data_IF_314592196716
#
_entry.id   IF_314592196716
#
_cell.length_a   1.000
_cell.length_b   1.000
_cell.length_c   1.000
_cell.angle_alpha   90.00
_cell.angle_beta   90.00
_cell.angle_gamma   90.00
#
_symmetry.space_group_name_H-M   'P 1'
#
loop_
_entity.id
_entity.type
_entity.pdbx_description
1 polymer ?
#
# COMPACT_ATOMS: atom_id res chain seq x y z
N UNK A 1 -33.58 3.01 23.28
CA UNK A 1 -32.43 3.79 22.48
C UNK A 1 -31.53 3.82 23.85
N UNK A 2 -29.93 3.12 23.35
CA UNK A 2 -29.04 3.20 24.76
C UNK A 2 -28.17 4.68 24.19
N UNK A 3 -27.48 4.73 25.20
CA UNK A 3 -26.59 5.98 25.55
C UNK A 3 -25.54 6.25 24.66
N UNK A 4 -25.45 5.38 23.72
CA UNK A 4 -24.39 5.38 22.56
C UNK A 4 -24.70 5.66 21.46
N UNK A 5 -26.42 5.69 21.36
CA UNK A 5 -27.14 6.00 20.07
C UNK A 5 -27.62 7.44 20.39
N UNK A 6 -28.04 7.79 21.67
CA UNK A 6 -28.28 9.50 21.61
C UNK A 6 -26.95 10.07 21.24
N UNK A 7 -25.54 9.71 21.74
CA UNK A 7 -24.46 10.75 21.69
C UNK A 7 -23.83 11.08 20.00
N UNK A 8 -24.32 9.48 19.08
CA UNK A 8 -24.66 9.33 17.73
C UNK A 8 -25.66 10.70 17.26
N UNK A 9 -26.71 10.39 17.83
CA UNK A 9 -27.94 11.58 17.07
C UNK A 9 -27.25 12.80 17.73
N UNK A 10 -26.87 13.21 18.83
CA UNK A 10 -26.41 14.25 19.16
C UNK A 10 -25.02 14.77 18.11
N UNK A 11 -23.99 13.91 18.11
CA UNK A 11 -22.90 14.74 17.09
C UNK A 11 -23.36 14.93 15.71
N UNK A 12 -24.59 13.87 15.17
CA UNK A 12 -25.17 13.88 13.90
C UNK A 12 -25.92 15.47 13.85
N UNK A 13 -26.99 16.13 15.54
CA UNK A 13 -26.40 17.15 14.63
C UNK A 13 -25.73 18.57 14.61
N UNK A 14 -24.60 17.94 15.08
CA UNK A 14 -23.59 19.10 14.58
C UNK A 14 -22.88 18.99 13.14
N UNK A 15 -23.58 18.16 12.21
CA UNK A 15 -23.39 17.73 10.84
C UNK A 15 -23.98 19.06 10.19
N UNK A 16 -23.24 19.24 8.89
CA UNK A 16 -23.57 19.65 8.03
C UNK A 16 -24.78 19.31 7.46
N UNK A 17 -25.75 20.19 6.79
CA UNK A 17 -27.31 19.22 6.34
C UNK A 17 -27.19 18.16 5.90
N UNK A 18 -26.07 18.68 4.71
CA UNK A 18 -25.82 17.20 3.54
C UNK A 18 -25.34 15.88 3.93
N UNK A 19 -24.22 15.67 5.28
CA UNK A 19 -24.16 14.57 6.15
C UNK A 19 -25.32 14.40 6.78
N UNK A 20 -25.86 14.89 7.57
CA UNK A 20 -26.88 15.00 8.42
C UNK A 20 -28.37 13.84 7.78
N UNK A 21 -28.55 14.71 6.45
CA UNK A 21 -29.41 13.74 5.59
C UNK A 21 -28.73 12.47 5.48
N UNK A 22 -27.38 11.98 4.90
CA UNK A 22 -26.95 10.34 4.78
C UNK A 22 -27.07 9.98 6.31
N UNK A 23 -26.51 10.54 7.37
CA UNK A 23 -27.50 9.95 8.68
C UNK A 23 -28.25 9.68 8.72
N UNK A 24 -29.14 9.99 8.64
CA UNK A 24 -30.69 9.61 8.22
C UNK A 24 -31.03 8.51 7.65
N UNK A 25 -30.18 8.75 6.61
CA UNK A 25 -31.09 7.69 5.16
C UNK A 25 -30.21 6.46 5.77
N UNK A 26 -29.09 6.82 6.03
CA UNK A 26 -28.24 5.33 7.00
C UNK A 26 -29.16 4.41 7.94
N UNK A 27 -29.76 5.38 8.83
CA UNK A 27 -30.06 5.01 10.19
C UNK A 27 -31.75 4.40 9.83
N UNK A 28 -32.22 5.06 8.86
CA UNK A 28 -33.76 4.52 8.13
C UNK A 28 -33.52 3.16 7.43
N UNK A 29 -32.10 2.93 6.54
CA UNK A 29 -32.19 1.64 5.96
C UNK A 29 -31.89 0.84 7.16
N UNK A 30 -32.24 0.97 8.68
CA UNK A 30 -31.29 -0.03 10.00
C UNK A 30 -30.26 0.17 10.18
N UNK A 31 -29.54 0.75 9.85
CA UNK A 31 -28.32 0.86 9.96
C UNK A 31 -28.22 1.40 11.76
N UNK A 32 -26.64 0.54 12.40
CA UNK A 32 -27.02 1.34 13.78
C UNK A 32 -26.77 2.91 13.82
N UNK A 33 -26.90 3.95 14.77
CA UNK A 33 -26.70 5.67 14.40
C UNK A 33 -24.95 5.50 14.55
N UNK A 34 -24.45 4.81 15.67
CA UNK A 34 -22.59 4.87 15.49
C UNK A 34 -22.13 4.66 14.20
N UNK A 35 -22.72 3.41 13.63
CA UNK A 35 -22.23 2.96 12.39
C UNK A 35 -22.28 3.60 11.93
N UNK A 36 -23.90 4.82 11.31
CA UNK A 36 -23.78 5.54 10.16
C UNK A 36 -22.70 6.86 10.28
N UNK A 37 -22.81 7.11 11.75
CA UNK A 37 -21.95 8.64 12.12
C UNK A 37 -20.68 8.09 11.38
N UNK A 38 -20.11 7.09 11.78
CA UNK A 38 -18.44 6.24 11.49
C UNK A 38 -18.64 6.57 10.09
N UNK A 39 -19.38 6.16 9.39
CA UNK A 39 -19.60 6.01 7.86
C UNK A 39 -19.35 7.32 7.32
N UNK A 40 -20.01 8.10 7.95
CA UNK A 40 -20.17 9.57 7.22
C UNK A 40 -18.88 10.22 7.52
N UNK A 41 -18.29 10.46 8.91
CA UNK A 41 -17.17 10.95 9.28
C UNK A 41 -15.90 10.25 8.77
N UNK A 42 -16.02 9.32 7.85
CA UNK A 42 -14.92 8.66 7.53
C UNK A 42 -13.76 7.73 8.46
N UNK A 43 -14.53 8.33 10.04
CA UNK A 43 -13.82 7.33 10.82
C UNK A 43 -13.66 5.92 10.78
N UNK A 44 -12.87 5.15 10.60
CA UNK A 44 -12.89 3.86 10.59
C UNK A 44 -13.17 3.27 12.46
N UNK A 45 -14.40 2.35 12.48
CA UNK A 45 -14.43 1.64 13.56
C UNK A 45 -13.04 1.15 14.25
N UNK A 46 -12.39 2.07 15.56
CA UNK A 46 -10.95 1.49 15.37
C UNK A 46 -10.91 0.10 15.97
N UNK A 47 -10.58 -0.86 15.34
CA UNK A 47 -10.28 -1.94 16.24
C UNK A 47 -9.19 -2.64 16.63
N UNK A 48 -9.47 -2.28 18.07
CA UNK A 48 -8.47 -2.66 19.12
C UNK A 48 -7.40 -1.42 18.77
N UNK A 49 -7.43 -0.40 19.96
CA UNK A 49 -6.13 0.34 20.75
C UNK A 49 -6.54 1.00 21.84
N UNK A 50 -5.98 1.29 22.45
CA UNK A 50 -5.93 2.03 23.58
C UNK A 50 -6.02 3.29 23.35
N UNK A 51 -7.25 4.33 23.18
CA UNK A 51 -7.49 5.99 23.81
C UNK A 51 -8.06 6.13 24.39
N UNK A 52 -7.39 7.06 25.50
CA UNK A 52 -8.18 7.55 26.20
C UNK A 52 -7.85 8.91 25.57
N UNK A 53 -9.29 9.79 26.01
CA UNK A 53 -10.47 9.74 26.43
C UNK A 53 -11.09 10.69 25.15
N UNK A 54 -12.35 10.11 24.26
CA UNK A 54 -13.86 10.05 24.68
C UNK A 54 -14.85 9.06 23.76
N UNK A 55 -13.82 8.32 23.21
CA UNK A 55 -15.06 7.43 22.12
C UNK A 55 -14.31 5.96 22.75
N UNK A 56 -15.54 5.22 23.46
CA UNK A 56 -15.06 3.95 23.95
C UNK A 56 -15.64 2.73 22.53
N UNK A 57 -14.45 2.03 22.27
CA UNK A 57 -14.93 1.02 21.83
C UNK A 57 -15.65 0.31 21.29
N UNK A 58 -16.30 0.42 20.09
CA UNK A 58 -17.18 0.06 19.60
C UNK A 58 -16.48 -1.04 18.43
N UNK A 59 -16.13 -2.82 19.46
CA UNK A 59 -16.08 -4.19 19.07
C UNK A 59 -17.05 -4.88 18.00
N UNK A 60 -17.99 -3.62 16.90
CA UNK A 60 -18.67 -4.50 16.48
C UNK A 60 -17.62 -4.48 14.66
N UNK A 61 -17.54 -5.96 14.43
CA UNK A 61 -16.71 -6.32 13.07
C UNK A 61 -17.63 -5.61 12.22
N UNK A 62 -17.03 -4.42 11.22
CA UNK A 62 -17.10 -4.35 10.42
C UNK A 62 -17.77 -5.00 9.35
N UNK A 63 -19.19 -5.44 8.77
CA UNK A 63 -19.61 -6.31 8.23
C UNK A 63 -19.11 -6.12 6.64
N UNK A 64 -18.67 -7.09 5.91
CA UNK A 64 -17.96 -6.62 4.71
C UNK A 64 -18.79 -5.86 3.95
N UNK A 65 -20.47 -6.22 3.80
CA UNK A 65 -20.96 -5.32 3.07
C UNK A 65 -20.90 -3.83 3.15
N UNK A 66 -20.60 -3.21 4.16
CA UNK A 66 -20.08 -1.93 4.74
C UNK A 66 -18.54 -1.54 3.80
N UNK A 67 -17.40 -2.31 4.24
CA UNK A 67 -16.67 -2.34 3.34
C UNK A 67 -16.94 -1.72 2.03
N UNK A 68 -17.71 -3.22 1.25
CA UNK A 68 -17.59 -2.93 0.18
C UNK A 68 -18.24 -2.31 -0.77
N UNK A 69 -19.27 -1.65 0.12
CA UNK A 69 -20.47 -0.32 0.07
C UNK A 69 -19.71 0.81 -0.36
N UNK A 70 -18.76 0.77 0.96
CA UNK A 70 -17.96 2.35 0.87
C UNK A 70 -16.68 2.31 -0.30
N UNK A 71 -16.00 1.29 -0.51
CA UNK A 71 -15.21 1.09 -1.71
C UNK A 71 -16.11 1.37 -3.19
N UNK A 72 -16.98 1.03 -3.12
CA UNK A 72 -18.44 1.21 -4.46
C UNK A 72 -18.76 2.31 -4.34
N UNK A 73 -19.40 3.67 -3.28
CA UNK A 73 -19.70 4.78 -3.29
C UNK A 73 -18.37 5.49 -3.64
N UNK A 74 -17.01 5.39 -3.03
CA UNK A 74 -15.55 6.32 -3.47
C UNK A 74 -15.74 5.90 -4.81
N UNK A 75 -16.00 4.95 -5.52
CA UNK A 75 -15.27 4.50 -7.07
C UNK A 75 -16.56 5.31 -7.87
N UNK A 76 -18.18 5.36 -7.38
CA UNK A 76 -18.95 6.17 -8.06
C UNK A 76 -19.19 7.37 -7.63
N UNK A 77 -18.60 8.49 -7.03
CA UNK A 77 -18.66 9.56 -6.21
C UNK A 77 -17.45 10.18 -7.18
N UNK A 78 -16.77 9.40 -7.84
CA UNK A 78 -15.27 9.68 -8.59
C UNK A 78 -15.83 10.36 -10.05
N UNK A 79 -14.98 11.62 -10.48
CA UNK A 79 -15.44 11.76 -11.23
C UNK A 79 -15.47 10.83 -12.71
N UNK A 80 -16.33 11.10 -13.46
CA UNK A 80 -16.38 9.68 -14.45
C UNK A 80 -15.73 9.71 -15.82
N UNK A 81 -14.97 10.32 -15.88
CA UNK A 81 -13.74 10.42 -16.69
C UNK A 81 -12.54 9.57 -16.12
N UNK A 82 -11.92 9.70 -14.68
CA UNK A 82 -11.11 9.34 -14.47
C UNK A 82 -11.75 7.46 -13.97
N UNK A 83 -13.17 7.46 -13.72
CA UNK A 83 -13.29 6.11 -13.39
C UNK A 83 -13.65 5.04 -14.52
N UNK A 84 -14.13 5.84 -15.83
CA UNK A 84 -13.88 5.30 -17.17
C UNK A 84 -12.58 4.99 -17.42
N UNK A 85 -11.54 5.55 -16.98
CA UNK A 85 -10.01 5.68 -17.37
C UNK A 85 -9.43 4.42 -16.01
N UNK A 86 -9.77 4.12 -14.73
CA UNK A 86 -9.47 3.14 -14.33
C UNK A 86 -10.07 2.03 -14.34
N UNK A 87 -11.04 1.52 -15.18
CA UNK A 87 -12.20 0.39 -15.54
C UNK A 87 -11.14 0.11 -16.63
N UNK A 88 -11.16 0.86 -17.80
CA UNK A 88 -10.20 0.85 -19.14
C UNK A 88 -8.86 0.40 -19.01
N UNK A 89 -8.37 0.31 -17.78
CA UNK A 89 -6.82 0.04 -17.69
C UNK A 89 -6.90 -1.45 -16.48
N UNK A 90 -8.13 -1.66 -16.12
CA UNK A 90 -8.21 -2.99 -15.67
C UNK A 90 -8.30 -3.64 -16.37
N UNK A 91 -9.95 -3.79 -17.46
CA UNK A 91 -10.27 -3.98 -18.82
C UNK A 91 -9.03 -4.49 -19.70
N UNK A 92 -8.23 -3.91 -19.94
CA UNK A 92 -7.01 -4.48 -20.36
C UNK A 92 -5.89 -5.31 -19.68
N UNK A 93 -6.44 -5.18 -18.45
CA UNK A 93 -5.21 -6.37 -17.80
C UNK A 93 -6.37 -7.29 -17.82
N UNK A 94 -6.80 -7.53 -18.37
CA UNK A 94 -8.04 -8.75 -18.23
C UNK A 94 -8.74 -9.09 -16.47
N UNK A 95 -8.77 -8.10 -16.30
CA UNK A 95 -9.87 -7.93 -14.90
C UNK A 95 -11.12 -7.93 -15.18
N UNK A 96 -11.98 -9.04 -14.40
CA UNK A 96 -13.41 -8.47 -14.01
C UNK A 96 -13.73 -7.64 -13.16
N UNK A 97 -14.31 -6.14 -13.58
CA UNK A 97 -14.91 -5.31 -12.49
C UNK A 97 -15.78 -5.56 -11.83
N UNK A 98 -16.61 -6.15 -12.87
CA UNK A 98 -18.38 -6.31 -13.09
C UNK A 98 -18.35 -6.76 -10.76
N UNK A 99 -19.08 -6.31 -10.22
CA UNK A 99 -19.46 -6.37 -8.65
C UNK A 99 -18.05 -6.32 -7.94
N UNK A 100 -17.03 -6.17 -8.41
CA UNK A 100 -15.96 -5.21 -7.63
C UNK A 100 -15.14 -3.95 -7.42
N UNK A 101 -15.11 -3.67 -6.64
CA UNK A 101 -14.52 -2.33 -6.05
C UNK A 101 -13.27 -2.17 -6.24
N UNK A 102 -12.56 -1.25 -6.44
CA UNK A 102 -11.05 -1.13 -6.84
C UNK A 102 -10.21 -0.45 -5.29
N UNK A 103 -9.34 -1.23 -4.81
CA UNK A 103 -8.42 -0.74 -3.55
C UNK A 103 -7.36 -0.33 -3.59
N UNK A 104 -6.61 0.90 -3.97
CA UNK A 104 -5.65 1.52 -4.41
C UNK A 104 -4.24 1.42 -3.12
N UNK A 105 -4.80 0.22 -1.97
CA UNK A 105 -3.38 0.06 -1.20
C UNK A 105 -3.30 -0.87 -1.37
N UNK A 106 -4.29 -1.90 -2.19
CA UNK A 106 -3.88 -3.35 -2.36
C UNK A 106 -2.94 -2.88 -3.78
N UNK A 107 -2.88 -2.14 -4.38
CA UNK A 107 -1.88 -2.05 -5.69
C UNK A 107 -2.62 -1.41 -6.86
N UNK A 108 -1.57 -1.36 -8.04
CA UNK A 108 -2.26 -0.23 -9.37
C UNK A 108 -3.39 -0.72 -9.59
N UNK A 109 -4.36 0.13 -10.69
CA UNK A 109 -5.34 -0.27 -11.31
C UNK A 109 -5.55 -1.42 -12.25
N UNK A 110 -3.98 -2.26 -12.66
CA UNK A 110 -3.89 -3.04 -13.50
C UNK A 110 -3.79 -4.68 -12.75
N UNK A 111 -3.50 -4.40 -11.13
CA UNK A 111 -3.31 -5.37 -10.42
C UNK A 111 -4.60 -6.21 -10.15
N UNK A 112 -5.09 -7.21 -10.54
CA UNK A 112 -5.90 -8.22 -10.21
C UNK A 112 -6.47 -7.99 -8.76
N UNK A 113 -5.03 -8.31 -7.78
CA UNK A 113 -5.51 -8.38 -6.58
C UNK A 113 -5.94 -6.92 -5.68
N UNK A 114 -5.92 -5.72 -6.72
CA UNK A 114 -6.59 -4.51 -6.14
C UNK A 114 -7.74 -4.14 -6.14
N UNK A 115 -8.73 -5.63 -6.89
CA UNK A 115 -10.05 -5.32 -7.22
C UNK A 115 -10.83 -6.69 -6.73
N UNK A 116 -11.27 -6.03 -5.36
CA UNK A 116 -11.99 -6.58 -4.37
C UNK A 116 -13.53 -6.71 -3.88
N UNK A 117 -14.11 -7.82 -3.80
CA UNK A 117 -15.77 -7.84 -3.79
C UNK A 117 -16.42 -8.26 -2.39
N UNK A 118 -15.42 -8.82 -1.66
CA UNK A 118 -15.20 -9.10 -0.49
C UNK A 118 -14.46 -8.55 0.74
N UNK A 119 -14.03 -8.45 2.07
CA UNK A 119 -13.18 -8.38 3.03
C UNK A 119 -12.53 -9.83 3.32
N UNK A 120 -12.91 -10.60 2.89
CA UNK A 120 -12.01 -11.72 2.50
C UNK A 120 -11.15 -11.64 1.27
N UNK A 121 -11.54 -11.37 0.49
CA UNK A 121 -10.21 -10.82 -0.85
C UNK A 121 -9.46 -10.30 -0.75
N UNK A 122 -9.86 -8.65 0.04
CA UNK A 122 -8.91 -8.55 0.74
C UNK A 122 -7.56 -8.99 1.87
N UNK A 123 -7.85 -9.74 2.70
CA UNK A 123 -7.31 -10.42 3.62
C UNK A 123 -6.38 -11.68 2.48
N UNK A 124 -7.41 -11.96 1.35
CA UNK A 124 -6.29 -13.18 0.85
C UNK A 124 -5.12 -12.22 -0.24
N UNK A 125 -5.56 -10.73 -0.46
CA UNK A 125 -4.78 -9.60 -1.46
C UNK A 125 -3.16 -9.63 -0.38
N UNK A 126 -3.97 -9.34 0.82
CA UNK A 126 -2.59 -8.84 2.21
C UNK A 126 -2.00 -10.00 2.35
N UNK A 127 -2.33 -11.34 2.18
CA UNK A 127 -1.61 -12.41 2.51
C UNK A 127 -0.71 -12.61 1.47
N UNK A 128 -1.20 -12.46 0.21
CA UNK A 128 -0.39 -13.30 -1.42
C UNK A 128 0.51 -11.76 -1.26
N UNK A 129 0.37 -10.57 -0.73
CA UNK A 129 1.23 -9.45 -1.24
C UNK A 129 2.43 -9.35 0.10
N UNK A 130 2.06 -10.15 1.16
CA UNK A 130 2.75 -10.13 2.46
C UNK A 130 2.42 -8.16 2.95
N UNK A 131 1.38 -7.94 2.91
CA UNK A 131 0.88 -6.39 3.43
C UNK A 131 0.30 -6.43 4.37
N UNK A 132 0.32 -5.46 5.40
CA UNK A 132 -0.17 -5.61 6.69
C UNK A 132 -1.37 -4.44 6.56
N UNK A 133 -2.22 -4.97 7.38
CA UNK A 133 -3.65 -4.20 7.10
C UNK A 133 -3.68 -4.20 8.58
N UNK A 134 -4.81 -2.49 8.97
CA UNK A 134 -5.19 -2.14 10.37
C UNK A 134 -6.45 -2.11 10.03
N UNK A 135 -7.67 -2.40 10.55
CA UNK A 135 -9.14 -1.81 10.50
C UNK A 135 -10.23 -2.94 10.79
N UNK A 136 -11.17 -2.42 8.91
CA UNK A 136 -12.27 -4.01 9.29
C UNK A 136 -11.29 -5.60 9.05
N UNK A 137 -10.19 -5.30 8.81
CA UNK A 137 -9.08 -6.88 8.06
C UNK A 137 -8.18 -6.33 9.10
N UNK A 138 -7.91 -7.62 9.71
CA UNK A 138 -6.52 -7.48 10.49
C UNK A 138 -5.78 -8.23 10.57
N UNK A 139 -4.50 -7.75 9.50
CA UNK A 139 -3.63 -9.16 9.04
C UNK A 139 -2.31 -8.28 9.20
N UNK A 140 -1.21 -9.00 10.16
CA UNK A 140 0.30 -8.35 10.19
C UNK A 140 1.00 -9.70 9.25
N UNK A 141 1.45 -8.62 8.65
CA UNK A 141 2.90 -9.26 7.26
C UNK A 141 4.11 -10.00 8.34
N UNK A 142 4.22 -11.47 7.76
CA UNK A 142 5.72 -11.83 8.28
C UNK A 142 6.98 -10.90 7.91
N UNK A 143 7.75 -10.59 8.78
CA UNK A 143 8.58 -10.17 8.59
C UNK A 143 9.29 -10.78 7.83
N UNK A 144 9.68 -10.52 6.15
CA UNK A 144 10.67 -11.02 5.10
C UNK A 144 12.06 -10.76 5.38
N UNK A 145 13.13 -11.56 5.17
CA UNK A 145 14.62 -11.54 6.01
C UNK A 145 14.60 -10.32 5.16
N UNK A 146 15.75 -9.38 5.63
CA UNK A 146 16.48 -8.30 4.43
C UNK A 146 17.01 -8.63 3.71
N UNK A 147 16.79 -8.06 2.29
CA UNK A 147 17.22 -9.19 1.32
C UNK A 147 18.86 -8.59 1.21
N UNK A 148 19.01 -10.00 0.89
CA UNK A 148 20.44 -10.63 1.69
C UNK A 148 21.54 -9.14 0.73
N UNK A 149 22.08 -8.54 1.72
CA UNK A 149 22.80 -7.50 1.41
C UNK A 149 23.92 -7.92 0.45
N UNK A 150 24.26 -7.56 -0.64
CA UNK A 150 25.01 -7.97 -1.70
C UNK A 150 26.16 -8.01 -1.28
N UNK A 151 26.89 -9.51 -1.52
CA UNK A 151 28.05 -9.78 -0.66
C UNK A 151 29.23 -8.88 -1.88
N UNK A 152 29.83 -8.52 -0.98
CA UNK A 152 30.98 -7.71 -1.60
C UNK A 152 31.45 -8.29 -2.75
N UNK A 153 31.72 -8.05 -4.32
CA UNK A 153 32.41 -8.93 -5.49
C UNK A 153 33.79 -9.46 -4.33
N UNK A 154 34.02 -10.82 -4.51
CA UNK A 154 35.10 -11.49 -4.10
C UNK A 154 36.38 -10.85 -4.93
N UNK A 155 37.63 -11.00 -4.57
CA UNK A 155 38.93 -10.04 -4.51
C UNK A 155 39.15 -10.89 -5.62
N UNK A 156 39.37 -12.12 -6.03
CA UNK A 156 39.24 -12.79 -7.14
C UNK A 156 39.14 -12.52 -8.21
N UNK A 157 37.49 -12.27 -8.29
CA UNK A 157 36.75 -11.79 -9.29
C UNK A 157 37.39 -10.56 -9.68
N UNK A 158 37.17 -9.28 -8.74
CA UNK A 158 38.36 -8.07 -8.62
C UNK A 158 39.24 -8.07 -9.32
N UNK A 159 40.05 -9.17 -9.15
CA UNK A 159 41.48 -9.20 -9.82
C UNK A 159 41.35 -9.21 -10.89
N UNK A 160 40.65 -10.42 -11.58
CA UNK A 160 40.70 -10.86 -12.61
C UNK A 160 39.80 -9.89 -13.94
N UNK A 161 38.71 -9.17 -13.37
CA UNK A 161 37.98 -7.92 -14.65
C UNK A 161 38.94 -6.77 -13.96
N UNK A 162 39.62 -6.39 -13.39
CA UNK A 162 40.89 -5.42 -13.74
C UNK A 162 41.86 -5.94 -14.39
N UNK A 163 42.52 -7.07 -14.37
CA UNK A 163 43.35 -7.26 -15.27
C UNK A 163 42.93 -7.40 -16.94
N UNK A 164 41.25 -7.68 -17.18
CA UNK A 164 40.81 -7.69 -18.37
C UNK A 164 40.61 -6.24 -18.94
N UNK A 165 40.31 -5.28 -17.98
CA UNK A 165 40.65 -3.74 -18.35
C UNK A 165 41.67 -3.33 -18.73
N UNK A 166 42.93 -3.41 -17.92
CA UNK A 166 44.29 -3.47 -18.43
C UNK A 166 44.68 -4.11 -19.45
N UNK A 167 44.07 -4.89 -19.74
CA UNK A 167 44.37 -5.60 -21.47
C UNK A 167 43.59 -5.34 -22.73
N UNK A 168 42.66 -4.36 -22.36
CA UNK A 168 41.91 -3.42 -23.37
C UNK A 168 42.57 -2.07 -23.32
N UNK A 169 43.30 -1.61 -21.89
CA UNK A 169 43.24 -0.17 -22.29
C UNK A 169 44.69 -0.11 -21.82
N UNK A 170 46.15 -0.28 -22.45
CA UNK A 170 47.21 0.09 -22.30
C UNK A 170 47.32 0.88 -21.50
N UNK A 171 47.16 2.04 -21.93
CA UNK A 171 47.48 3.41 -21.34
C UNK A 171 47.27 3.74 -20.04
N UNK A 172 46.01 3.11 -19.47
CA UNK A 172 45.27 2.95 -18.31
C UNK A 172 46.56 1.76 -17.66
N UNK A 173 46.90 0.57 -18.35
CA UNK A 173 48.23 -0.21 -17.47
C UNK A 173 49.57 0.46 -17.43
N UNK A 174 50.03 1.26 -18.19
CA UNK A 174 51.23 1.67 -17.87
C UNK A 174 50.85 3.07 -17.12
N UNK A 175 49.65 3.78 -16.45
CA UNK A 175 49.54 4.31 -15.32
C UNK A 175 49.71 3.49 -14.24
N UNK A 176 49.00 2.63 -14.01
CA UNK A 176 48.87 1.56 -12.93
C UNK A 176 50.10 1.09 -12.09
N UNK A 177 51.41 1.23 -13.40
CA UNK A 177 52.46 0.50 -13.30
C UNK A 177 53.19 2.01 -12.32
N UNK A 178 52.54 2.61 -12.25
CA UNK A 178 53.31 4.19 -11.78
C UNK A 178 53.28 4.24 -9.82
N UNK A 179 52.11 3.44 -9.65
CA UNK A 179 51.85 3.93 -8.26
C UNK A 179 50.64 2.48 -7.94
N UNK A 180 50.78 2.37 -6.38
CA UNK A 180 49.63 1.51 -6.03
C UNK A 180 48.16 2.13 -5.55
N UNK A 181 47.90 3.80 -5.84
CA UNK A 181 46.94 4.33 -5.65
C UNK A 181 46.25 3.98 -6.82
N UNK A 182 46.50 4.15 -8.06
CA UNK A 182 45.93 4.01 -9.52
C UNK A 182 45.30 2.65 -9.55
N UNK A 183 45.90 1.23 -9.15
CA UNK A 183 45.82 0.26 -9.11
C UNK A 183 44.54 0.28 -7.74
N UNK A 184 44.03 1.04 -6.93
CA UNK A 184 42.60 0.80 -6.14
C UNK A 184 41.82 1.48 -6.93
N UNK A 185 42.06 2.58 -7.56
CA UNK A 185 41.16 3.16 -8.17
C UNK A 185 40.29 2.49 -9.26
N UNK A 186 41.09 1.81 -9.83
CA UNK A 186 40.77 0.32 -10.94
C UNK A 186 39.86 -0.27 -10.12
N UNK A 187 40.04 -0.96 -9.33
CA UNK A 187 39.44 -2.00 -8.19
C UNK A 187 38.29 -1.76 -8.15
N UNK A 188 38.28 -0.02 -7.32
CA UNK A 188 36.90 0.49 -7.30
C UNK A 188 36.01 0.62 -8.10
N UNK A 189 36.42 1.02 -9.62
CA UNK A 189 35.69 1.04 -10.77
C UNK A 189 35.17 -0.08 -11.19
N UNK A 190 36.12 -1.69 -11.23
CA UNK A 190 35.58 -2.56 -10.92
C UNK A 190 34.01 -2.83 -10.15
N UNK A 191 34.61 -2.75 -8.80
CA UNK A 191 33.57 -2.88 -7.95
C UNK A 191 32.11 -2.36 -8.37
N UNK A 192 32.58 -0.69 -8.33
CA UNK A 192 31.71 0.06 -9.07
C UNK A 192 30.27 -0.22 -10.22
N UNK A 193 31.06 -0.82 -11.21
CA UNK A 193 30.06 -1.29 -12.86
C UNK A 193 29.72 -2.38 -12.48
N UNK A 194 30.24 -3.30 -11.27
CA UNK A 194 29.66 -4.69 -10.73
C UNK A 194 28.70 -4.43 -9.25
N UNK A 195 28.85 -3.67 -8.81
CA UNK A 195 27.93 -3.01 -7.89
C UNK A 195 26.29 -3.32 -8.04
N UNK A 196 25.46 -4.16 -7.19
CA UNK A 196 23.75 -3.85 -7.66
C UNK A 196 23.86 -2.40 -7.83
N UNK A 197 23.09 -2.09 -8.62
CA UNK A 197 22.40 -0.87 -8.94
C UNK A 197 21.54 -0.50 -8.45
N UNK A 198 21.34 0.17 -7.05
CA UNK A 198 20.62 0.44 -5.98
C UNK A 198 19.31 1.03 -7.07
N UNK A 199 18.21 -0.05 -7.05
CA UNK A 199 16.84 0.39 -7.80
C UNK A 199 16.55 1.57 -6.55
N UNK A 200 16.53 2.50 -7.89
CA UNK A 200 15.44 3.97 -6.30
C UNK A 200 14.48 3.37 -6.31
N UNK A 201 14.10 2.49 -4.78
CA UNK A 201 13.02 2.40 -4.41
C UNK A 201 12.11 3.97 -4.08
N UNK A 202 11.06 4.08 -5.17
CA UNK A 202 10.23 4.83 -5.00
C UNK A 202 9.18 4.61 -3.38
N UNK A 203 9.81 5.31 -2.27
CA UNK A 203 9.51 5.61 -1.02
C UNK A 203 7.79 6.57 -1.34
N UNK A 204 7.23 5.88 -1.65
CA UNK A 204 5.55 7.03 -1.33
C UNK A 204 5.40 7.43 -0.25
N UNK A 205 5.40 8.31 0.61
CA UNK A 205 5.32 8.35 1.59
C UNK A 205 3.66 9.10 1.42
#
# INVERSE_FOLDING_TARGET
MTLRERIAYEEAESLPRELRREFDAMVADGNKPQFALACILQEAPSGKGNFTPHFGNVGGRINDQAFVRSAFRRMNTMNPRNREKILKIAQRAGINTEGKAYCGQLGGYSNPMAWCSTAEDVLESCKRQNLSSSGAVEYKAHEEEAPIQGKALAPDIVKREAKRLLTKDPDLAAKVREGRVKKQEVAERVVAKHAPKKRLTFSGR
#
